data_IF_638352146795
#
_entry.id   IF_638352146795
#
_cell.length_a   1.000
_cell.length_b   1.000
_cell.length_c   1.000
_cell.angle_alpha   90.00
_cell.angle_beta   90.00
_cell.angle_gamma   90.00
#
_symmetry.space_group_name_H-M   'P 1'
#
loop_
_entity.id
_entity.type
_entity.pdbx_description
1 polymer ?
#
# COMPACT_ATOMS: atom_id res chain seq x y z
N UNK A 1 4.76 16.53 -1.97
CA UNK A 1 4.40 14.72 -1.94
C UNK A 1 6.20 14.73 -1.82
N UNK A 2 6.54 13.80 -0.56
CA UNK A 2 7.48 13.18 0.14
C UNK A 2 7.52 11.74 -0.67
N UNK A 3 8.66 11.39 -0.94
CA UNK A 3 8.95 9.91 -1.42
C UNK A 3 10.61 9.34 -1.55
N UNK A 4 10.59 8.01 -1.77
CA UNK A 4 12.12 7.49 -1.46
C UNK A 4 11.34 6.10 -2.60
N UNK A 5 12.18 6.84 -3.71
CA UNK A 5 12.21 5.90 -5.04
C UNK A 5 13.86 5.64 -5.47
N UNK A 6 14.20 4.31 -6.25
CA UNK A 6 15.79 4.41 -6.66
C UNK A 6 15.61 5.51 -7.45
N UNK A 7 15.27 5.71 -9.20
CA UNK A 7 15.54 7.14 -9.75
C UNK A 7 13.91 7.24 -10.57
N UNK A 8 13.65 8.64 -10.70
CA UNK A 8 12.71 8.96 -10.88
C UNK A 8 12.54 9.09 -12.41
N UNK A 9 13.70 8.85 -13.16
CA UNK A 9 13.68 8.85 -14.87
C UNK A 9 13.13 6.91 -15.31
N UNK A 10 13.12 6.43 -14.24
CA UNK A 10 12.69 5.21 -14.98
C UNK A 10 10.96 5.03 -14.95
N UNK A 11 10.28 6.36 -14.97
CA UNK A 11 8.97 6.21 -15.08
C UNK A 11 8.21 6.21 -16.27
N UNK A 12 9.11 6.51 -17.58
CA UNK A 12 8.27 6.35 -18.63
C UNK A 12 8.11 4.60 -18.99
N UNK A 13 9.35 3.65 -18.45
CA UNK A 13 9.32 1.99 -18.39
C UNK A 13 8.04 2.14 -17.59
N UNK A 14 8.14 1.94 -16.41
CA UNK A 14 7.14 1.55 -15.37
C UNK A 14 5.31 1.91 -15.94
N UNK A 15 5.69 3.39 -16.51
CA UNK A 15 4.45 3.40 -16.75
C UNK A 15 3.47 2.27 -18.39
N UNK A 16 4.50 2.23 -18.68
CA UNK A 16 4.37 1.17 -20.30
C UNK A 16 4.03 -0.25 -19.67
N UNK A 17 4.55 -0.60 -18.67
CA UNK A 17 4.36 -1.90 -17.64
C UNK A 17 2.93 -2.07 -16.63
N UNK A 18 3.02 -0.89 -16.53
CA UNK A 18 1.42 -0.73 -15.62
C UNK A 18 0.33 -0.47 -16.69
N UNK A 19 0.32 0.17 -17.78
CA UNK A 19 -0.80 -0.14 -18.93
C UNK A 19 -0.33 -1.23 -19.47
N UNK A 20 0.14 -2.31 -19.54
CA UNK A 20 0.11 -3.73 -20.39
C UNK A 20 -0.70 -4.23 -19.33
N UNK A 21 -0.23 -4.41 -18.30
CA UNK A 21 -0.75 -5.00 -16.98
C UNK A 21 -2.55 -5.12 -16.71
N UNK A 22 -2.53 -3.76 -17.00
CA UNK A 22 -3.98 -3.12 -16.98
C UNK A 22 -4.71 -4.07 -17.98
N UNK A 23 -4.74 -4.34 -19.39
CA UNK A 23 -5.10 -5.22 -20.01
C UNK A 23 -5.78 -6.66 -19.34
N UNK A 24 -5.42 -7.15 -18.49
CA UNK A 24 -5.45 -7.93 -17.75
C UNK A 24 -6.49 -8.16 -16.46
N UNK A 25 -6.78 -6.56 -16.56
CA UNK A 25 -7.37 -6.51 -15.08
C UNK A 25 -8.46 -5.92 -15.57
N UNK A 26 -9.56 -6.25 -15.84
CA UNK A 26 -10.74 -5.80 -16.69
C UNK A 26 -12.30 -5.87 -15.65
N UNK A 27 -11.77 -6.42 -14.20
CA UNK A 27 -12.52 -5.96 -13.23
C UNK A 27 -12.07 -5.15 -12.88
N UNK A 28 -10.74 -4.86 -11.91
CA UNK A 28 -10.64 -3.46 -11.15
C UNK A 28 -10.57 -2.08 -12.47
N UNK A 29 -10.82 -2.55 -13.21
CA UNK A 29 -10.93 -1.05 -14.68
C UNK A 29 -12.40 -0.32 -14.54
N UNK A 30 -13.19 -1.50 -14.05
CA UNK A 30 -14.93 -1.69 -13.98
C UNK A 30 -14.97 -0.34 -12.65
N UNK A 31 -14.27 -1.28 -11.50
CA UNK A 31 -14.16 -0.61 -10.14
C UNK A 31 -13.25 0.16 -10.72
N UNK A 32 -12.31 0.96 -11.02
CA UNK A 32 -11.64 2.54 -11.01
C UNK A 32 -12.90 3.33 -11.45
N UNK A 33 -13.35 2.78 -12.44
CA UNK A 33 -14.58 4.16 -13.43
C UNK A 33 -15.53 4.14 -12.73
N UNK A 34 -16.40 3.10 -11.82
CA UNK A 34 -17.25 3.45 -10.74
C UNK A 34 -16.54 4.45 -9.41
N UNK A 35 -15.29 4.24 -8.81
CA UNK A 35 -14.76 4.72 -7.56
C UNK A 35 -14.40 6.46 -8.06
N UNK A 36 -14.23 6.31 -9.52
CA UNK A 36 -14.03 7.68 -10.07
C UNK A 36 -15.17 8.53 -10.20
N UNK A 37 -16.36 8.14 -10.64
CA UNK A 37 -17.90 8.43 -10.28
C UNK A 37 -18.35 8.84 -8.90
N UNK A 38 -18.38 7.75 -8.04
CA UNK A 38 -18.77 7.74 -6.36
C UNK A 38 -17.59 8.24 -5.48
N UNK A 39 -16.54 8.29 -5.97
CA UNK A 39 -15.06 8.68 -4.60
C UNK A 39 -15.26 8.34 -3.59
N UNK A 40 -15.75 6.72 -3.11
CA UNK A 40 -15.92 5.81 -1.98
C UNK A 40 -14.99 6.32 -0.72
N UNK A 41 -13.84 6.82 -1.54
CA UNK A 41 -12.64 7.22 -0.29
C UNK A 41 -12.14 8.80 -0.15
N UNK A 42 -13.34 9.59 -0.50
CA UNK A 42 -13.03 11.17 -0.38
C UNK A 42 -12.44 11.36 1.05
N UNK A 43 -11.50 11.46 0.92
CA UNK A 43 -10.23 12.45 2.63
C UNK A 43 -9.90 11.49 3.37
N UNK A 44 -10.39 10.25 2.74
CA UNK A 44 -9.47 9.31 3.51
C UNK A 44 -8.06 9.08 3.31
N UNK A 45 -6.75 8.87 4.38
CA UNK A 45 -5.64 8.78 4.09
C UNK A 45 -5.26 7.03 4.21
N UNK A 46 -4.93 6.20 3.12
CA UNK A 46 -4.55 5.36 3.08
C UNK A 46 -3.24 5.25 3.05
N UNK A 47 -2.27 4.04 3.95
CA UNK A 47 -1.24 3.32 3.67
C UNK A 47 -1.17 1.62 3.51
N UNK A 48 -0.56 1.51 2.39
CA UNK A 48 -0.48 0.45 2.07
C UNK A 48 0.97 -0.46 1.87
N UNK A 49 1.20 -1.32 2.47
CA UNK A 49 2.45 -2.05 2.33
C UNK A 49 2.25 -3.22 1.65
N UNK A 50 2.64 -3.47 0.52
CA UNK A 50 2.18 -4.12 -0.59
C UNK A 50 3.49 -4.57 -1.79
N UNK A 51 3.58 -5.81 -2.05
CA UNK A 51 4.88 -5.71 -3.39
C UNK A 51 4.55 -4.34 -4.28
N UNK A 52 5.60 -3.91 -5.00
CA UNK A 52 5.86 -2.82 -5.77
C UNK A 52 5.47 -3.50 -7.13
N UNK A 53 4.80 -3.44 -7.98
CA UNK A 53 4.64 -4.28 -9.02
C UNK A 53 3.67 -3.31 -10.03
N UNK A 54 2.78 -3.60 -11.12
CA UNK A 54 2.37 -3.04 -11.79
C UNK A 54 0.80 -3.50 -11.59
N UNK A 55 0.59 -4.62 -11.32
CA UNK A 55 -0.61 -5.02 -10.69
C UNK A 55 -1.42 -4.20 -9.61
N UNK A 56 -0.13 -3.86 -8.91
CA UNK A 56 -0.56 -3.22 -7.94
C UNK A 56 -0.50 -1.79 -7.82
N UNK A 57 0.45 -1.39 -8.83
CA UNK A 57 -0.02 0.21 -9.39
C UNK A 57 -1.14 0.27 -10.10
N UNK A 58 -2.00 -0.32 -10.28
CA UNK A 58 -3.16 -0.41 -11.08
C UNK A 58 -4.46 -0.16 -10.13
N UNK A 59 -3.93 -0.95 -8.57
CA UNK A 59 -4.99 -1.14 -7.64
C UNK A 59 -4.91 0.30 -6.97
N UNK A 60 -3.85 0.95 -6.76
CA UNK A 60 -3.39 2.44 -6.22
C UNK A 60 -3.95 3.27 -6.69
N UNK A 61 -3.96 3.37 -8.09
CA UNK A 61 -4.37 4.02 -9.18
C UNK A 61 -6.33 3.82 -9.17
N UNK A 62 -6.52 3.03 -9.00
CA UNK A 62 -8.33 2.53 -8.36
C UNK A 62 -8.25 3.58 -7.24
N UNK A 63 -7.71 3.16 -6.26
CA UNK A 63 -7.95 4.12 -4.89
C UNK A 63 -7.89 5.43 -4.70
N UNK A 64 -7.09 5.83 -5.52
CA UNK A 64 -6.63 7.17 -6.06
C UNK A 64 -8.21 8.03 -6.76
N UNK A 65 -8.16 6.98 -8.08
CA UNK A 65 -9.36 7.35 -8.71
C UNK A 65 -10.65 7.30 -7.17
N UNK A 66 -10.75 6.74 -6.46
CA UNK A 66 -11.97 6.74 -5.58
C UNK A 66 -11.54 8.06 -4.28
N UNK A 67 -11.11 8.89 -4.75
CA UNK A 67 -10.68 10.28 -3.53
C UNK A 67 -9.52 9.99 -2.44
N UNK A 68 -8.85 8.86 -2.53
CA UNK A 68 -8.37 8.52 -1.17
C UNK A 68 -6.92 9.52 -1.20
N UNK A 69 -6.31 9.89 -0.24
CA UNK A 69 -5.17 10.01 -0.04
C UNK A 69 -3.83 9.38 0.44
N UNK A 70 -2.96 8.77 0.00
CA UNK A 70 -2.25 7.52 -0.53
C UNK A 70 -1.01 7.23 -0.30
N UNK A 71 -0.29 6.45 0.24
CA UNK A 71 0.95 6.13 0.70
C UNK A 71 1.14 4.70 0.08
N UNK A 72 2.68 4.34 -0.05
CA UNK A 72 2.74 3.27 -0.92
C UNK A 72 3.89 2.89 -0.23
N UNK A 73 4.42 1.60 0.23
CA UNK A 73 5.66 1.18 0.86
C UNK A 73 5.50 -0.37 0.45
N UNK A 74 6.67 -0.81 0.29
CA UNK A 74 7.19 -2.47 -0.08
C UNK A 74 6.91 -3.01 0.94
N UNK A 75 6.53 -4.14 0.76
CA UNK A 75 6.15 -5.48 1.88
C UNK A 75 6.86 -6.35 2.05
N UNK A 76 8.30 -6.15 1.01
CA UNK A 76 9.31 -7.03 0.78
C UNK A 76 10.61 -6.29 0.26
N UNK A 77 12.01 -6.34 0.83
CA UNK A 77 12.93 -5.15 0.04
C UNK A 77 13.12 -6.15 -0.69
N UNK A 78 13.01 -6.93 -1.46
CA UNK A 78 12.87 -7.70 -2.89
C UNK A 78 12.21 -7.29 -3.50
N UNK A 79 10.83 -7.10 -3.24
CA UNK A 79 9.66 -7.12 -4.46
C UNK A 79 9.36 -5.78 -5.14
N UNK A 80 9.76 -4.81 -5.35
CA UNK A 80 10.05 -3.90 -5.96
C UNK A 80 9.91 -3.54 -7.09
N UNK A 81 9.39 -2.98 -8.04
CA UNK A 81 9.53 -3.40 -9.59
C UNK A 81 10.27 -1.14 -9.35
N UNK A 82 11.53 -1.12 -9.71
CA UNK A 82 12.11 0.42 -8.85
C UNK A 82 11.28 1.60 -10.57
N UNK A 83 10.93 0.67 -11.37
CA UNK A 83 10.03 1.57 -12.77
C UNK A 83 8.72 1.77 -12.44
N UNK A 84 8.45 0.72 -11.63
CA UNK A 84 7.02 1.20 -11.26
C UNK A 84 6.67 2.13 -10.42
N UNK A 85 7.96 1.83 -9.44
CA UNK A 85 7.57 3.09 -8.42
C UNK A 85 7.84 4.21 -9.14
N UNK A 86 8.80 4.34 -9.83
CA UNK A 86 9.18 5.76 -10.34
C UNK A 86 7.53 6.59 -11.14
N UNK A 87 6.95 5.26 -12.08
CA UNK A 87 5.79 5.65 -12.24
C UNK A 87 4.68 6.53 -11.57
N UNK A 88 4.57 5.82 -10.12
CA UNK A 88 3.69 5.89 -9.56
C UNK A 88 3.69 7.57 -9.02
N UNK A 89 4.86 7.80 -9.02
CA UNK A 89 5.36 9.02 -8.40
C UNK A 89 4.82 10.10 -9.34
N UNK A 90 6.19 10.23 -10.57
CA UNK A 90 6.02 10.78 -11.32
C UNK A 90 5.12 11.03 -12.25
N UNK A 91 4.03 10.01 -12.95
CA UNK A 91 2.78 9.96 -13.71
C UNK A 91 1.52 9.84 -13.20
N UNK A 92 1.39 9.48 -11.71
CA UNK A 92 0.62 8.99 -10.97
C UNK A 92 0.31 10.12 -9.73
N UNK A 93 1.39 10.64 -9.42
CA UNK A 93 1.39 11.37 -8.18
C UNK A 93 0.60 10.98 -7.17
N UNK A 94 1.42 9.29 -6.92
CA UNK A 94 1.44 8.95 -5.52
C UNK A 94 2.53 8.52 -4.84
N UNK A 95 2.64 8.42 -3.51
CA UNK A 95 3.82 8.58 -2.91
C UNK A 95 4.42 7.40 -2.89
N UNK A 96 5.46 7.26 -2.66
CA UNK A 96 6.05 5.45 -3.39
C UNK A 96 7.09 5.72 -2.08
N UNK A 97 7.70 4.80 -1.15
CA UNK A 97 8.74 4.75 -0.20
C UNK A 97 9.48 3.29 -0.08
N UNK A 98 9.73 2.80 -1.40
CA UNK A 98 10.43 1.52 -1.88
C UNK A 98 11.72 1.72 -2.60
N UNK A 99 12.89 0.77 -2.75
CA UNK A 99 13.71 0.81 -3.39
C UNK A 99 13.87 -0.89 -3.60
N UNK A 100 14.22 -1.74 -4.71
CA UNK A 100 14.57 -2.97 -4.82
C UNK A 100 16.39 -3.41 -4.27
N UNK A 101 16.08 -4.25 -3.15
CA UNK A 101 17.01 -4.53 -2.36
C UNK A 101 17.15 -3.48 -1.29
N UNK A 102 16.66 -2.95 -1.05
CA UNK A 102 16.82 -1.62 0.08
C UNK A 102 17.10 -2.90 1.32
N UNK A 103 18.28 -2.46 2.39
CA UNK A 103 17.88 -3.08 3.29
C UNK A 103 16.98 -2.63 4.40
N UNK A 104 17.28 -4.08 5.84
CA UNK A 104 16.25 -4.02 6.80
C UNK A 104 16.25 -2.43 7.48
N UNK A 105 17.25 -1.43 7.24
CA UNK A 105 16.91 -0.30 8.55
C UNK A 105 15.81 0.73 6.85
N UNK A 106 16.90 0.44 5.99
CA UNK A 106 15.78 1.20 4.87
C UNK A 106 13.87 0.76 4.66
N UNK A 107 13.89 -0.97 4.57
CA UNK A 107 13.16 -1.20 4.76
C UNK A 107 11.77 -0.82 5.72
N UNK A 108 12.26 -0.70 7.41
CA UNK A 108 11.47 -0.20 7.84
C UNK A 108 11.13 1.27 8.09
N UNK A 109 12.22 2.03 7.58
CA UNK A 109 12.41 3.88 7.63
C UNK A 109 11.31 4.03 6.53
N UNK A 110 10.46 2.98 5.24
CA UNK A 110 9.65 3.08 4.70
C UNK A 110 8.27 3.05 5.47
N UNK A 111 8.08 1.91 5.74
CA UNK A 111 6.92 1.06 6.50
C UNK A 111 6.63 2.78 7.38
N UNK A 112 7.93 3.08 8.50
CA UNK A 112 7.18 4.13 9.19
C UNK A 112 6.69 5.28 8.50
N UNK A 113 7.45 5.96 7.33
CA UNK A 113 7.26 6.56 6.87
C UNK A 113 5.35 6.29 6.05
N UNK A 114 5.21 5.02 5.59
CA UNK A 114 3.42 5.44 5.53
C UNK A 114 2.83 5.18 6.69
N UNK A 115 3.24 5.29 8.09
CA UNK A 115 2.29 5.05 9.04
C UNK A 115 2.42 6.65 9.33
N UNK A 116 3.26 7.50 9.50
CA UNK A 116 3.82 8.64 9.62
C UNK A 116 2.47 9.85 8.44
N UNK A 117 2.40 9.29 7.49
CA UNK A 117 0.98 9.77 6.82
C UNK A 117 -0.07 9.57 7.62
N UNK A 118 -0.30 8.72 8.68
CA UNK A 118 -1.70 8.99 9.67
C UNK A 118 -3.08 8.47 9.09
N UNK A 119 -2.31 7.16 8.17
CA UNK A 119 -3.73 6.70 7.85
C UNK A 119 -5.05 6.15 8.29
N UNK A 120 -6.39 6.19 7.88
CA UNK A 120 -7.29 5.93 8.97
C UNK A 120 -7.74 4.45 8.06
N UNK A 121 -7.13 3.87 6.79
CA UNK A 121 -7.14 2.63 6.69
C UNK A 121 -6.15 2.32 5.88
N UNK A 122 -5.55 1.19 5.93
CA UNK A 122 -4.48 0.52 5.84
C UNK A 122 -4.37 -1.17 4.97
N UNK A 123 -3.96 -1.45 3.96
CA UNK A 123 -3.51 -2.73 3.00
C UNK A 123 -2.55 -3.09 3.51
N UNK A 124 -2.62 -4.56 4.23
CA UNK A 124 -1.02 -5.08 4.05
C UNK A 124 -0.74 -6.43 3.77
N UNK A 125 0.43 -6.98 3.42
CA UNK A 125 1.11 -8.20 3.26
C UNK A 125 2.10 -8.75 3.66
N UNK A 126 1.68 -9.36 4.56
CA UNK A 126 2.42 -9.82 5.64
C UNK A 126 2.25 -9.22 7.19
N UNK A 127 1.46 -8.09 7.66
CA UNK A 127 1.24 -7.82 8.59
C UNK A 127 2.43 -6.62 9.36
N UNK A 128 3.01 -6.10 8.32
CA UNK A 128 4.28 -5.15 8.93
C UNK A 128 3.71 -4.18 9.44
N UNK A 129 3.24 -3.74 8.68
CA UNK A 129 2.77 -2.18 8.26
C UNK A 129 1.45 -2.38 9.52
N UNK A 130 0.87 -3.20 9.76
CA UNK A 130 -0.18 -3.34 10.74
C UNK A 130 0.33 -3.56 12.36
N UNK A 131 1.33 -4.91 12.15
CA UNK A 131 2.38 -4.88 13.60
C UNK A 131 3.21 -3.72 14.26
N UNK A 132 3.86 -2.86 13.13
CA UNK A 132 4.37 -1.47 13.64
C UNK A 132 3.47 -0.67 14.38
N UNK A 133 1.73 -0.46 13.72
CA UNK A 133 1.30 0.53 13.80
C UNK A 133 0.77 -0.17 15.01
N UNK A 134 1.22 -0.72 15.95
CA UNK A 134 -0.02 -1.59 17.02
C UNK A 134 1.10 -1.52 18.21
N UNK A 135 2.90 -1.86 17.82
CA UNK A 135 3.64 -1.73 18.75
C UNK A 135 4.41 -0.31 19.04
N UNK A 136 4.51 0.57 17.92
CA UNK A 136 5.13 1.99 18.02
C UNK A 136 4.17 2.55 17.70
N UNK A 137 2.94 2.18 17.43
CA UNK A 137 2.33 4.07 17.02
C UNK A 137 1.02 3.92 17.68
N UNK A 138 0.86 3.40 18.83
CA UNK A 138 -0.32 2.98 19.52
C UNK A 138 -1.66 4.33 19.14
N UNK A 139 -1.02 5.93 19.15
CA UNK A 139 -2.25 6.80 18.49
C UNK A 139 -2.78 6.58 17.13
N UNK A 140 -1.82 6.21 16.13
CA UNK A 140 -2.46 6.04 15.01
C UNK A 140 -3.41 5.01 15.13
N UNK A 141 -2.72 3.72 15.93
CA UNK A 141 -3.28 2.19 15.76
C UNK A 141 -5.18 2.76 16.61
N UNK A 142 -5.42 4.14 16.85
CA UNK A 142 -6.79 4.62 17.67
C UNK A 142 -7.51 5.12 16.23
N UNK A 143 -7.00 5.71 15.19
CA UNK A 143 -7.61 6.41 14.07
C UNK A 143 -7.52 5.62 13.12
N UNK A 144 -7.11 4.30 13.04
CA UNK A 144 -7.34 3.13 12.21
C UNK A 144 -8.73 2.57 12.30
N UNK A 145 -9.50 2.87 11.36
CA UNK A 145 -11.19 1.87 11.39
C UNK A 145 -11.20 0.62 10.72
N UNK A 146 -9.98 -0.06 9.95
CA UNK A 146 -9.50 -1.51 9.63
C UNK A 146 -8.71 -1.54 8.50
N UNK A 147 -8.33 -2.80 8.14
CA UNK A 147 -7.32 -2.71 7.63
C UNK A 147 -7.79 -4.24 6.56
N UNK A 148 -7.09 -4.23 5.94
CA UNK A 148 -6.96 -5.67 4.95
C UNK A 148 -5.39 -6.52 4.57
N UNK A 149 -5.59 -7.56 4.78
CA UNK A 149 -4.87 -8.18 4.88
C UNK A 149 -4.58 -9.78 3.45
N UNK A 150 -3.61 -9.20 2.81
CA UNK A 150 -3.57 -9.95 0.90
C UNK A 150 -2.76 -11.71 1.52
N UNK A 151 -2.07 -11.73 2.69
CA UNK A 151 -1.14 -13.01 2.81
C UNK A 151 -1.46 -13.99 3.84
N UNK A 152 -1.61 -15.32 3.48
CA UNK A 152 -1.92 -15.92 4.87
C UNK A 152 -1.03 -16.11 6.13
N UNK A 153 0.09 -15.57 5.96
CA UNK A 153 1.38 -15.42 7.06
C UNK A 153 1.15 -14.46 7.74
N UNK A 154 0.39 -13.30 6.90
CA UNK A 154 -0.13 -12.39 7.89
C UNK A 154 -1.41 -12.53 8.32
N UNK A 155 -2.53 -13.01 7.94
CA UNK A 155 -3.30 -13.68 8.89
C UNK A 155 -2.91 -14.10 10.20
N UNK A 156 -2.04 -15.69 9.83
CA UNK A 156 -1.20 -16.20 10.79
C UNK A 156 -1.21 -15.03 11.96
N UNK A 157 -0.40 -14.39 11.76
CA UNK A 157 -0.09 -13.21 12.89
C UNK A 157 -0.95 -12.31 13.43
N UNK A 158 -1.79 -11.85 12.66
CA UNK A 158 -2.95 -11.03 13.37
C UNK A 158 -4.44 -11.91 13.85
N UNK A 159 -4.24 -13.52 13.45
CA UNK A 159 -5.27 -14.26 14.49
C UNK A 159 -4.45 -14.46 16.26
N UNK A 160 -3.01 -14.12 15.52
CA UNK A 160 -2.30 -14.87 17.56
C UNK A 160 -2.40 -13.86 18.04
N UNK A 161 -1.96 -12.12 17.32
CA UNK A 161 -2.43 -10.71 17.77
C UNK A 161 -4.06 -10.47 18.37
N UNK A 162 -5.16 -11.25 17.73
CA UNK A 162 -6.28 -11.10 18.32
C UNK A 162 -6.70 -12.43 19.36
N UNK A 163 -6.28 -13.10 19.32
CA UNK A 163 -6.12 -14.49 20.33
C UNK A 163 -5.51 -13.76 21.93
N UNK A 164 -4.52 -13.36 21.67
CA UNK A 164 -3.75 -12.02 22.63
C UNK A 164 -4.61 -11.14 23.23
N UNK A 165 -5.72 -10.37 22.46
CA UNK A 165 -6.36 -9.32 22.54
C UNK A 165 -5.19 -8.31 22.02
N UNK A 166 -4.12 -8.25 21.83
CA UNK A 166 -3.85 -7.30 21.24
C UNK A 166 -3.77 -6.66 19.86
N UNK A 167 -4.51 -7.01 19.16
CA UNK A 167 -5.53 -6.13 17.81
C UNK A 167 -6.40 -5.23 18.03
N UNK A 168 -6.38 -3.94 17.31
CA UNK A 168 -7.09 -2.95 17.98
C UNK A 168 -8.25 -2.43 17.06
N UNK A 169 -7.65 -3.16 15.91
CA UNK A 169 -9.11 -2.57 14.90
C UNK A 169 -8.87 -3.86 14.25
N UNK A 170 -10.51 -3.76 13.19
CA UNK A 170 -10.93 -5.25 12.51
C UNK A 170 -9.82 -5.08 10.95
N UNK A 171 -9.47 -6.37 10.88
CA UNK A 171 -8.80 -6.47 9.91
C UNK A 171 -9.37 -7.85 8.69
N UNK A 172 -9.38 -7.69 7.52
CA UNK A 172 -9.78 -8.62 6.75
C UNK A 172 -9.14 -9.31 5.71
N UNK A 173 -9.37 -10.46 5.85
CA UNK A 173 -8.47 -11.58 4.87
C UNK A 173 -8.95 -11.52 3.92
N UNK A 174 -8.21 -10.91 2.74
CA UNK A 174 -8.71 -10.85 0.98
C UNK A 174 -8.44 -11.73 0.03
N UNK A 175 -7.34 -12.62 1.00
CA UNK A 175 -6.88 -13.84 0.16
C UNK A 175 -6.58 -15.48 1.01
N UNK A 176 -7.16 -15.65 1.79
CA UNK A 176 -6.96 -16.86 2.52
C UNK A 176 -8.20 -18.19 2.71
#
# INVERSE_FOLDING_TARGET
MKYDIKDIDLAEGGKKRIEWAEHDMPVLRQVRERFEKEKPLAGKKLSACLHVTAETANLMRTLKAGGADLVLCASNPLSTQDDVAAALVKEYGIAVFAIKGEDDKVYYDHIHAAIEHGPVITMDDGADLVSNIHFDYPEVARSVIGSMEETTTGVIRLRAMAKDGALKFPVIAVND
#
